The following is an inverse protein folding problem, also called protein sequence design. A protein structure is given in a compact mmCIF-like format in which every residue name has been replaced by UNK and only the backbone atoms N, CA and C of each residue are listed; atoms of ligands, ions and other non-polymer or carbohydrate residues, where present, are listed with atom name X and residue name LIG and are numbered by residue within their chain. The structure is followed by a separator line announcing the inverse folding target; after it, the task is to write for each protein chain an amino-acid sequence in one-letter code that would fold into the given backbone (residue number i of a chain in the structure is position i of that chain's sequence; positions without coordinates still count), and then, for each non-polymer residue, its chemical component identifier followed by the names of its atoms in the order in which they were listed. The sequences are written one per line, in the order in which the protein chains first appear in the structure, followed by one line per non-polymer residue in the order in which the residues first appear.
data_IF_403359241892
#
_entry.id   IF_403359241892
#
_cell.length_a   1.000
_cell.length_b   1.000
_cell.length_c   1.000
_cell.angle_alpha   90.00
_cell.angle_beta   90.00
_cell.angle_gamma   90.00
#
_symmetry.space_group_name_H-M   'P 1'
#
loop_
_entity.id
_entity.type
_entity.pdbx_description
1 polymer ?
#
# COMPACT_ATOMS: atom_id res chain seq x y z
N UNK A 1 15.03 -4.23 -16.80
CA UNK A 1 14.66 -4.25 -15.27
C UNK A 1 13.92 -5.08 -15.07
N UNK A 2 14.13 -6.43 -15.08
CA UNK A 2 13.13 -7.89 -14.96
C UNK A 2 11.95 -7.41 -13.38
N UNK A 3 10.41 -6.77 -13.84
CA UNK A 3 9.90 -7.13 -12.91
C UNK A 3 9.44 -8.31 -11.96
N UNK A 4 10.17 -8.58 -11.12
CA UNK A 4 9.98 -9.96 -9.96
C UNK A 4 8.41 -9.68 -9.38
N UNK A 5 7.29 -9.83 -10.27
CA UNK A 5 6.02 -10.15 -9.16
C UNK A 5 5.77 -11.49 -8.66
N UNK A 6 6.01 -11.35 -7.52
CA UNK A 6 5.66 -12.53 -7.00
C UNK A 6 4.32 -12.87 -6.69
N UNK A 7 4.02 -13.85 -7.40
CA UNK A 7 2.41 -14.59 -7.88
C UNK A 7 2.13 -15.42 -6.47
N UNK A 8 1.17 -15.07 -5.39
CA UNK A 8 1.09 -15.62 -4.51
C UNK A 8 -0.73 -15.86 -4.97
N UNK A 9 -0.55 -17.92 -4.78
CA UNK A 9 -2.59 -18.19 -4.85
C UNK A 9 -2.02 -18.64 -3.17
N UNK A 10 -3.24 -17.53 -2.60
CA UNK A 10 -3.37 -18.14 -0.89
C UNK A 10 -4.99 -18.21 -1.19
N UNK A 11 -5.51 -19.80 -0.78
CA UNK A 11 -6.60 -20.09 -0.25
C UNK A 11 -7.09 -19.68 1.36
N UNK A 12 -8.31 -18.51 1.14
CA UNK A 12 -8.95 -18.27 2.48
C UNK A 12 -10.05 -18.84 2.84
N UNK A 13 -10.21 -19.69 3.77
CA UNK A 13 -11.38 -20.68 4.58
C UNK A 13 -12.31 -19.79 5.04
N UNK A 14 -13.26 -19.56 4.67
CA UNK A 14 -14.50 -19.29 5.11
C UNK A 14 -15.76 -19.99 5.93
N UNK A 15 -16.12 -19.50 7.18
CA UNK A 15 -17.32 -19.97 7.59
C UNK A 15 -18.41 -20.51 6.59
N UNK A 16 -18.62 -21.72 6.82
CA UNK A 16 -19.59 -22.71 5.55
C UNK A 16 -21.01 -22.00 4.99
N UNK A 17 -20.92 -20.70 5.58
CA UNK A 17 -22.29 -19.82 4.73
C UNK A 17 -21.86 -18.96 3.47
N UNK A 18 -20.29 -18.94 3.33
CA UNK A 18 -19.61 -18.61 2.76
C UNK A 18 -18.32 -19.53 1.88
N UNK A 19 -18.67 -19.61 0.52
CA UNK A 19 -17.43 -20.46 -0.21
C UNK A 19 -16.20 -19.66 -0.35
N UNK A 20 -15.23 -20.58 -0.28
CA UNK A 20 -13.42 -20.05 -0.07
C UNK A 20 -13.56 -19.11 -1.40
N UNK A 21 -12.46 -18.58 -0.94
CA UNK A 21 -11.57 -17.75 -1.98
C UNK A 21 -10.24 -17.93 -2.23
N UNK A 22 -10.42 -17.45 -3.60
CA UNK A 22 -8.79 -17.57 -4.32
C UNK A 22 -8.69 -16.35 -4.98
N UNK A 23 -7.43 -15.81 -4.35
CA UNK A 23 -6.10 -14.64 -4.87
C UNK A 23 -5.19 -15.18 -5.60
N UNK A 24 -5.47 -14.12 -6.93
CA UNK A 24 -3.99 -14.60 -7.81
C UNK A 24 -3.76 -13.10 -7.70
N UNK A 25 -2.47 -12.92 -6.73
CA UNK A 25 -1.63 -11.66 -6.30
C UNK A 25 -0.18 -11.39 -6.81
N UNK A 26 -0.43 -10.01 -7.43
CA UNK A 26 1.35 -9.61 -7.98
C UNK A 26 1.74 -8.91 -6.61
N UNK A 27 2.79 -9.06 -5.97
CA UNK A 27 3.37 -8.02 -4.53
C UNK A 27 4.71 -7.67 -5.10
N UNK A 28 4.80 -6.85 -4.89
CA UNK A 28 6.23 -5.83 -4.74
C UNK A 28 6.57 -5.47 -3.44
N UNK A 29 7.26 -5.66 -2.68
CA UNK A 29 7.99 -5.08 -1.33
C UNK A 29 9.59 -4.28 -1.62
N UNK A 30 9.43 -3.11 -1.19
CA UNK A 30 10.52 -2.36 -1.04
C UNK A 30 10.85 -1.81 0.12
N UNK A 31 12.36 -1.57 0.72
CA UNK A 31 12.71 -0.58 1.51
C UNK A 31 13.60 1.00 1.30
N UNK A 32 13.02 2.09 1.87
CA UNK A 32 13.55 3.23 1.87
C UNK A 32 14.12 3.53 2.92
N UNK A 33 15.44 4.14 3.07
CA UNK A 33 16.10 4.22 4.08
C UNK A 33 15.49 2.61 5.61
N UNK A 34 15.31 2.82 6.48
CA UNK A 34 14.61 1.61 7.86
C UNK A 34 13.22 1.53 7.59
N UNK A 35 12.55 2.41 6.63
CA UNK A 35 11.26 1.88 5.84
C UNK A 35 10.81 0.71 5.40
N UNK A 36 9.71 -0.02 5.25
CA UNK A 36 9.38 -0.78 4.51
C UNK A 36 8.29 -1.01 3.76
N UNK A 37 7.89 -0.95 2.73
CA UNK A 37 6.87 -0.79 2.01
C UNK A 37 6.27 -2.19 1.34
N UNK A 38 5.49 -2.53 1.36
CA UNK A 38 4.91 -3.39 0.08
C UNK A 38 3.65 -3.46 -0.66
N UNK A 39 3.68 -3.77 -1.41
CA UNK A 39 2.03 -3.02 -2.56
C UNK A 39 1.73 -4.86 -3.12
N UNK A 40 0.09 -5.13 -2.74
CA UNK A 40 -0.13 -6.31 -3.34
C UNK A 40 -1.34 -5.94 -3.73
N UNK A 41 -1.54 -6.51 -5.52
CA UNK A 41 -2.76 -6.05 -6.10
C UNK A 41 -3.27 -7.53 -6.86
N UNK A 42 -4.28 -7.65 -7.18
CA UNK A 42 -5.03 -8.51 -8.10
C UNK A 42 -4.17 -8.39 -9.42
N UNK A 43 -3.99 -9.09 -10.00
CA UNK A 43 -3.40 -9.30 -11.41
C UNK A 43 -3.86 -10.53 -12.12
N UNK A 44 -4.42 -10.41 -13.33
CA UNK A 44 -4.82 -11.62 -13.99
C UNK A 44 -3.65 -12.72 -14.56
N UNK A 45 -3.59 -13.93 -14.62
CA UNK A 45 -2.71 -14.70 -14.94
C UNK A 45 -4.09 -15.99 -15.83
N UNK A 46 -3.48 -15.83 -16.93
CA UNK A 46 -3.81 -17.21 -18.05
C UNK A 46 -3.38 -18.61 -17.61
N UNK A 47 -2.67 -18.85 -17.17
CA UNK A 47 -1.98 -19.71 -16.60
C UNK A 47 -2.85 -20.49 -15.44
N UNK A 48 -3.58 -20.06 -15.09
CA UNK A 48 -4.55 -20.17 -13.50
C UNK A 48 -5.71 -20.08 -14.16
N UNK A 49 -6.74 -20.62 -14.86
CA UNK A 49 -8.04 -20.66 -14.73
C UNK A 49 -8.89 -20.68 -13.94
N UNK A 50 -9.60 -20.09 -14.12
CA UNK A 50 -11.15 -19.43 -13.48
C UNK A 50 -11.66 -20.73 -12.63
N UNK A 51 -12.30 -21.35 -11.64
CA UNK A 51 -12.88 -22.27 -11.17
C UNK A 51 -14.45 -21.56 -10.69
N UNK A 52 -15.52 -22.25 -10.70
CA UNK A 52 -16.48 -22.04 -10.00
C UNK A 52 -16.69 -21.65 -8.44
N UNK A 53 -15.52 -22.57 -8.13
CA UNK A 53 -15.44 -22.74 -6.56
C UNK A 53 -14.29 -23.12 -6.02
N UNK A 54 -12.90 -22.42 -5.64
CA UNK A 54 -13.38 -21.32 -4.84
C UNK A 54 -13.57 -19.70 -5.52
N UNK A 55 -14.28 -18.92 -5.11
CA UNK A 55 -14.34 -17.89 -5.86
C UNK A 55 -13.45 -16.94 -5.84
N UNK A 56 -12.84 -16.61 -7.24
CA UNK A 56 -11.94 -16.00 -7.65
C UNK A 56 -11.85 -14.20 -6.93
N UNK A 57 -11.33 -13.78 -6.26
CA UNK A 57 -11.46 -12.31 -5.92
C UNK A 57 -10.49 -11.23 -6.86
N UNK A 58 -11.27 -10.75 -7.46
CA UNK A 58 -10.18 -9.99 -9.18
C UNK A 58 -10.31 -8.80 -8.90
N UNK A 59 -10.98 -7.92 -7.37
CA UNK A 59 -10.72 -6.19 -7.27
C UNK A 59 -9.95 -7.02 -5.75
N UNK A 60 -8.65 -6.47 -5.37
CA UNK A 60 -8.10 -7.00 -4.19
C UNK A 60 -6.75 -5.60 -4.39
N UNK A 61 -6.78 -4.53 -3.72
CA UNK A 61 -5.52 -3.77 -3.01
C UNK A 61 -5.07 -3.71 -1.83
N UNK A 62 -4.04 -4.01 -1.20
CA UNK A 62 -3.62 -3.62 -0.35
C UNK A 62 -1.72 -3.35 -0.03
N UNK A 63 -1.76 -2.61 0.85
CA UNK A 63 -0.45 -1.74 0.68
C UNK A 63 0.01 -1.49 2.34
N UNK A 64 1.03 -1.82 2.64
CA UNK A 64 1.54 -1.44 3.64
C UNK A 64 2.83 -0.49 4.31
N UNK A 65 2.71 0.26 5.10
CA UNK A 65 3.94 0.56 5.31
C UNK A 65 4.33 0.50 6.83
N UNK A 66 5.65 0.04 7.04
CA UNK A 66 6.14 -0.37 8.19
C UNK A 66 7.48 0.48 8.47
N UNK A 67 7.84 1.25 9.73
CA UNK A 67 8.65 1.78 9.90
C UNK A 67 9.12 1.87 11.96
N UNK A 68 10.40 1.90 11.84
CA UNK A 68 10.77 2.22 13.01
C UNK A 68 10.20 2.68 13.78
N UNK A 69 9.92 3.07 15.17
CA UNK A 69 9.24 4.30 16.04
C UNK A 69 10.27 3.85 17.36
N UNK A 70 9.96 4.60 18.24
CA UNK A 70 10.51 5.00 19.61
C UNK A 70 9.65 4.15 20.90
N UNK A 71 10.27 3.16 21.45
CA UNK A 71 9.68 2.12 22.08
C UNK A 71 8.88 3.47 23.09
N UNK A 72 7.90 3.12 24.08
CA UNK A 72 7.32 4.04 25.15
C UNK A 72 8.24 3.84 26.30
N UNK A 73 9.21 3.34 26.35
CA UNK A 73 10.24 3.23 27.47
C UNK A 73 11.11 4.25 27.91
N UNK A 74 11.06 5.11 26.54
CA UNK A 74 11.72 6.42 27.32
C UNK A 74 12.78 6.34 26.76
N UNK A 75 13.93 5.56 26.17
CA UNK A 75 15.27 5.40 26.42
C UNK A 75 15.86 6.07 24.87
N UNK A 76 14.50 6.51 24.20
CA UNK A 76 15.33 7.26 22.34
C UNK A 76 15.49 6.08 21.60
N UNK A 77 15.11 3.98 22.01
CA UNK A 77 15.56 3.58 21.01
C UNK A 77 14.41 3.21 20.56
N UNK A 78 14.62 2.93 18.92
CA UNK A 78 13.52 2.88 18.11
C UNK A 78 13.62 1.06 17.65
N UNK A 79 13.03 0.62 19.17
CA UNK A 79 13.26 -0.76 19.09
C UNK A 79 11.38 -1.20 19.04
N UNK A 80 10.62 -0.32 18.66
CA UNK A 80 9.44 -0.61 18.37
C UNK A 80 9.29 -0.62 17.21
N UNK A 81 7.59 -0.41 16.22
CA UNK A 81 7.40 -0.60 14.44
C UNK A 81 6.07 -0.19 14.94
N UNK A 82 5.71 0.85 13.85
CA UNK A 82 4.46 1.55 13.67
C UNK A 82 4.05 0.28 12.38
N UNK A 83 2.74 0.20 11.83
CA UNK A 83 2.29 -0.42 11.29
C UNK A 83 1.28 0.23 10.46
N UNK A 84 1.36 0.24 9.22
CA UNK A 84 0.22 1.11 8.53
C UNK A 84 0.10 0.21 7.40
N UNK A 85 -1.94 -0.26 7.38
CA UNK A 85 -2.24 -1.13 6.45
C UNK A 85 -3.72 -0.45 5.79
N UNK A 86 -3.64 -0.03 4.30
CA UNK A 86 -4.51 0.26 3.29
C UNK A 86 -4.83 -0.98 2.83
N UNK A 87 -6.08 -1.72 3.09
CA UNK A 87 -6.99 -2.77 2.16
C UNK A 87 -8.26 -2.60 2.15
N UNK A 88 -8.53 -2.97 0.49
CA UNK A 88 -10.04 -3.07 -0.02
C UNK A 88 -9.77 -4.46 -0.75
N UNK A 89 -10.75 -4.93 -0.88
CA UNK A 89 -11.55 -6.38 -1.51
C UNK A 89 -12.64 -6.37 -2.10
N UNK A 90 -12.64 -6.98 -3.18
CA UNK A 90 -14.29 -7.07 -3.24
C UNK A 90 -14.59 -8.80 -2.88
N UNK A 91 -14.71 -9.38 -1.79
CA UNK A 91 -14.66 -10.37 -1.61
C UNK A 91 -16.23 -11.18 -2.19
N UNK A 92 -17.20 -10.52 -2.54
CA UNK A 92 -18.78 -10.75 -2.76
C UNK A 92 -19.30 -11.44 -1.58
N UNK A 93 -19.10 -10.57 -0.61
CA UNK A 93 -20.22 -11.49 0.60
C UNK A 93 -20.99 -9.78 1.03
N UNK A 94 -22.40 -9.83 1.46
CA UNK A 94 -22.80 -8.69 1.97
C UNK A 94 -22.56 -7.93 2.57
N UNK A 95 -22.35 -6.52 2.44
CA UNK A 95 -21.23 -6.01 3.65
C UNK A 95 -21.82 -5.76 5.32
N UNK A 96 -23.43 -5.79 5.35
CA UNK A 96 -23.42 -6.37 6.76
C UNK A 96 -22.50 -7.23 7.58
N UNK A 97 -22.37 -8.59 6.76
CA UNK A 97 -21.45 -9.67 7.10
C UNK A 97 -20.05 -9.27 7.15
N UNK A 98 -19.90 -8.46 5.80
CA UNK A 98 -17.89 -8.40 6.02
C UNK A 98 -17.81 -7.34 7.57
N UNK A 99 -18.81 -6.51 7.59
CA UNK A 99 -18.98 -5.45 8.77
C UNK A 99 -18.69 -6.45 9.87
N UNK A 100 -19.43 -7.24 10.42
CA UNK A 100 -19.33 -7.87 11.41
C UNK A 100 -18.28 -8.50 11.50
N UNK A 101 -18.09 -9.66 10.73
CA UNK A 101 -16.40 -9.86 10.46
C UNK A 101 -15.10 -9.30 10.64
N UNK A 102 -15.14 -8.21 10.29
CA UNK A 102 -14.22 -6.95 10.87
C UNK A 102 -14.28 -7.20 11.84
N UNK A 103 -15.30 -6.33 12.88
CA UNK A 103 -15.47 -5.70 13.89
C UNK A 103 -15.46 -7.11 14.94
N UNK A 104 -15.66 -8.38 14.63
CA UNK A 104 -15.10 -9.23 15.39
C UNK A 104 -14.11 -9.98 15.73
N UNK A 105 -13.53 -10.01 14.36
CA UNK A 105 -12.49 -11.04 13.98
C UNK A 105 -11.05 -10.47 13.52
N UNK A 106 -11.32 -8.98 13.45
CA UNK A 106 -9.93 -8.20 12.69
C UNK A 106 -8.89 -8.50 13.85
N UNK A 107 -9.26 -7.66 14.70
CA UNK A 107 -8.40 -7.60 16.28
C UNK A 107 -8.16 -8.61 16.69
N UNK A 108 -8.32 -10.08 16.84
CA UNK A 108 -8.11 -11.26 16.91
C UNK A 108 -6.96 -11.71 15.92
N UNK A 109 -7.08 -11.11 14.40
CA UNK A 109 -5.92 -11.35 14.23
C UNK A 109 -4.93 -10.51 14.35
N UNK A 110 -4.78 -9.54 14.51
CA UNK A 110 -3.79 -8.23 15.04
C UNK A 110 -3.21 -8.96 16.36
N UNK A 111 -3.76 -9.23 17.33
CA UNK A 111 -3.21 -9.52 18.69
C UNK A 111 -2.39 -11.14 18.20
N UNK A 112 -2.08 -11.99 16.79
CA UNK A 112 -1.49 -12.99 16.47
C UNK A 112 -0.11 -12.60 15.79
N UNK A 113 -0.37 -10.89 15.58
CA UNK A 113 1.09 -10.68 14.97
C UNK A 113 2.19 -10.80 15.86
N UNK A 114 2.20 -9.91 16.97
CA UNK A 114 3.39 -9.94 18.20
C UNK A 114 3.90 -11.26 18.34
N UNK A 115 3.17 -12.63 18.94
CA UNK A 115 3.66 -14.14 19.08
C UNK A 115 3.71 -14.81 17.83
N UNK A 116 3.81 -14.25 16.68
CA UNK A 116 4.17 -14.62 15.47
C UNK A 116 5.53 -14.26 14.72
N UNK A 117 5.75 -12.82 15.04
CA UNK A 117 7.08 -12.03 15.42
C UNK A 117 8.27 -12.99 16.32
N UNK A 118 7.75 -13.57 17.44
CA UNK A 118 8.24 -13.98 18.46
C UNK A 118 8.74 -15.31 18.34
N UNK A 119 7.79 -15.95 17.74
CA UNK A 119 8.34 -17.12 17.39
C UNK A 119 8.96 -17.19 16.35
N UNK A 120 8.81 -16.11 14.95
CA UNK A 120 9.66 -16.11 13.84
C UNK A 120 10.97 -16.06 14.60
N UNK A 121 11.25 -14.79 15.24
CA UNK A 121 12.46 -14.77 15.63
C UNK A 121 13.00 -15.70 16.57
N UNK A 122 12.65 -16.26 17.12
CA UNK A 122 13.19 -17.97 18.08
C UNK A 122 13.35 -18.73 16.87
N UNK A 123 12.91 -18.92 15.77
CA UNK A 123 13.11 -19.59 14.98
C UNK A 123 14.92 -19.64 14.22
N UNK A 124 14.37 -17.99 13.79
CA UNK A 124 15.66 -17.34 13.32
C UNK A 124 17.10 -17.53 14.03
N UNK A 125 16.82 -17.28 15.22
CA UNK A 125 18.01 -17.30 16.19
C UNK A 125 18.57 -19.06 16.71
N UNK A 126 17.46 -19.93 16.85
CA UNK A 126 17.91 -21.31 16.08
C UNK A 126 18.42 -22.28 15.58
N UNK A 127 18.71 -21.04 13.99
CA UNK A 127 18.82 -21.42 12.91
C UNK A 127 17.87 -22.02 12.24
N UNK A 128 16.55 -22.21 12.46
CA UNK A 128 16.00 -22.96 11.53
C UNK A 128 15.91 -22.50 10.28
N UNK A 129 15.59 -23.64 9.04
CA UNK A 129 14.96 -23.11 7.62
C UNK A 129 14.20 -21.94 7.62
N UNK A 130 14.26 -20.78 6.75
CA UNK A 130 13.15 -19.82 6.40
C UNK A 130 11.90 -20.63 5.34
N UNK A 131 11.02 -20.20 5.50
CA UNK A 131 9.92 -21.10 5.38
C UNK A 131 9.54 -20.21 3.89
N UNK A 132 9.11 -20.88 2.69
CA UNK A 132 8.66 -20.02 1.21
C UNK A 132 8.42 -18.83 1.37
N UNK A 133 7.28 -18.57 2.30
CA UNK A 133 6.53 -17.15 2.44
C UNK A 133 7.74 -16.50 2.69
N UNK A 134 8.76 -16.40 3.94
CA UNK A 134 9.61 -15.60 4.43
C UNK A 134 10.78 -15.55 2.89
N UNK A 135 11.75 -16.60 2.80
CA UNK A 135 12.26 -16.69 1.20
C UNK A 135 11.87 -15.72 0.37
N UNK A 136 10.36 -15.53 -0.01
CA UNK A 136 9.88 -14.96 -0.96
C UNK A 136 9.71 -13.20 -0.33
N UNK A 137 9.68 -12.88 0.87
CA UNK A 137 9.23 -11.71 1.47
C UNK A 137 10.85 -11.08 1.44
N UNK A 138 11.97 -11.73 1.60
CA UNK A 138 13.48 -11.66 1.18
C UNK A 138 13.56 -10.85 -0.08
N UNK A 139 12.78 -11.02 -1.29
CA UNK A 139 12.98 -10.52 -2.32
C UNK A 139 12.64 -9.38 -2.20
N UNK A 140 13.17 -8.41 -2.33
CA UNK A 140 12.78 -6.97 -1.84
C UNK A 140 13.80 -6.05 -3.05
N UNK A 141 13.54 -5.16 -3.37
CA UNK A 141 14.04 -3.57 -3.97
C UNK A 141 14.37 -3.16 -3.15
N UNK A 142 16.03 -2.83 -2.36
CA UNK A 142 15.80 -1.59 -1.84
C UNK A 142 16.66 -0.21 -2.50
N UNK A 143 15.51 0.55 -2.13
CA UNK A 143 15.74 1.93 -3.06
C UNK A 143 16.25 3.37 -1.84
N UNK A 144 17.47 4.35 -2.28
CA UNK A 144 17.82 5.73 -1.71
C UNK A 144 17.05 6.36 -2.22
N UNK A 145 16.09 7.27 -1.96
CA UNK A 145 15.46 8.06 -1.64
C UNK A 145 16.15 9.58 -2.46
N UNK A 146 17.12 9.41 -1.47
CA UNK A 146 17.87 10.92 -1.96
C UNK A 146 18.56 10.53 -3.55
N UNK A 147 18.88 9.58 -3.86
CA UNK A 147 19.31 9.65 -5.62
C UNK A 147 18.52 9.57 -6.39
N UNK A 148 16.99 9.62 -6.47
CA UNK A 148 16.29 9.90 -6.92
C UNK A 148 16.10 11.54 -7.68
N UNK A 149 15.86 12.37 -6.28
CA UNK A 149 16.08 13.56 -6.07
C UNK A 149 16.99 14.54 -6.77
N UNK A 150 18.29 14.07 -6.61
CA UNK A 150 19.20 14.31 -7.48
C UNK A 150 19.50 13.88 -9.00
N UNK A 151 18.68 13.00 -9.54
CA UNK A 151 18.72 12.25 -10.91
C UNK A 151 17.56 13.34 -12.10
N UNK A 152 16.67 13.69 -11.02
CA UNK A 152 15.27 14.80 -11.09
C UNK A 152 15.67 16.45 -11.58
N UNK A 153 16.70 16.95 -10.75
CA UNK A 153 17.81 17.98 -10.44
C UNK A 153 19.10 18.11 -11.39
N UNK A 154 19.13 17.04 -12.35
CA UNK A 154 20.56 17.11 -13.18
C UNK A 154 19.66 16.73 -14.54
N UNK A 155 18.44 16.73 -15.01
CA UNK A 155 17.84 16.95 -15.79
C UNK A 155 17.42 18.60 -16.57
N UNK A 156 17.69 19.72 -15.71
CA UNK A 156 17.05 20.69 -16.18
C UNK A 156 18.21 22.16 -16.43
N UNK A 157 19.50 21.04 -16.75
CA UNK A 157 20.34 22.13 -17.08
C UNK A 157 21.06 21.54 -18.77
N UNK A 158 19.91 21.91 -20.04
CA UNK A 158 20.45 21.30 -21.32
C UNK A 158 19.38 21.66 -21.71
N UNK A 159 18.97 22.94 -22.77
CA UNK A 159 17.92 23.03 -23.70
C UNK A 159 19.13 23.21 -24.32
N UNK A 160 18.87 22.06 -25.86
CA UNK A 160 18.95 22.79 -27.20
C UNK A 160 18.24 21.92 -27.73
N UNK A 161 16.83 22.51 -29.16
CA UNK A 161 16.02 22.00 -29.80
C UNK A 161 16.81 21.21 -31.08
N UNK A 162 15.77 19.83 -31.52
CA UNK A 162 15.71 19.75 -32.84
C UNK A 162 14.24 18.99 -32.94
N UNK A 163 13.79 19.18 -33.41
CA UNK A 163 12.46 18.47 -34.01
C UNK A 163 12.64 17.80 -35.04
N UNK A 164 12.65 16.40 -34.66
CA UNK A 164 11.93 15.08 -36.17
C UNK A 164 10.85 14.26 -35.50
N UNK A 165 9.81 14.30 -36.42
CA UNK A 165 8.38 13.94 -36.54
C UNK A 165 8.88 12.43 -36.37
N UNK A 166 7.95 11.59 -35.57
CA UNK A 166 7.94 10.02 -35.37
C UNK A 166 5.96 10.36 -35.50
N UNK A 167 5.41 9.32 -36.31
CA UNK A 167 4.21 9.18 -36.55
C UNK A 167 3.65 8.66 -35.81
N UNK A 168 2.39 9.29 -35.24
CA UNK A 168 1.12 8.68 -34.33
C UNK A 168 0.42 7.43 -35.05
N UNK A 169 0.08 6.26 -34.44
CA UNK A 169 -1.07 5.67 -34.88
C UNK A 169 -2.60 6.58 -33.67
N UNK A 170 -2.83 6.60 -34.29
CA UNK A 170 -4.76 7.14 -33.57
C UNK A 170 -5.28 6.08 -32.71
N UNK A 171 -5.85 7.15 -31.68
CA UNK A 171 -7.16 6.33 -30.99
C UNK A 171 -6.97 6.00 -29.58
N UNK A 172 -7.00 6.49 -29.06
CA UNK A 172 -7.61 6.23 -27.04
C UNK A 172 -7.38 7.49 -26.74
N UNK A 173 -8.23 8.58 -27.02
CA UNK A 173 -9.04 9.71 -26.58
C UNK A 173 -10.34 9.75 -25.59
N UNK A 174 -10.34 8.55 -24.24
CA UNK A 174 -11.74 8.65 -23.42
C UNK A 174 -11.03 9.53 -22.56
N UNK A 175 -11.96 10.67 -22.51
CA UNK A 175 -12.52 11.91 -21.31
C UNK A 175 -11.87 11.29 -19.95
N UNK A 176 -10.78 11.80 -19.36
CA UNK A 176 -10.37 11.42 -18.12
C UNK A 176 -10.73 12.35 -17.26
N UNK A 177 -11.46 12.86 -15.76
CA UNK A 177 -11.65 13.71 -15.20
C UNK A 177 -10.18 14.20 -14.44
N UNK A 178 -10.30 15.62 -14.12
CA UNK A 178 -9.51 16.61 -13.57
C UNK A 178 -9.31 16.21 -12.35
N UNK A 179 -9.95 15.53 -11.61
CA UNK A 179 -10.02 14.77 -10.26
C UNK A 179 -9.19 14.14 -9.64
N UNK A 180 -8.25 13.14 -10.78
CA UNK A 180 -7.39 11.74 -10.09
C UNK A 180 -5.78 12.47 -10.14
N UNK A 181 -5.36 13.71 -10.15
CA UNK A 181 -4.25 14.54 -10.68
C UNK A 181 -3.47 14.79 -9.25
N UNK A 182 -4.99 15.28 -8.64
CA UNK A 182 -5.11 16.57 -7.21
C UNK A 182 -4.38 15.18 -6.15
N UNK A 183 -4.86 14.04 -6.17
CA UNK A 183 -4.71 13.00 -5.05
C UNK A 183 -3.46 12.54 -4.95
N UNK A 184 -2.47 12.25 -5.47
CA UNK A 184 -1.29 11.66 -5.70
C UNK A 184 0.03 12.43 -5.74
N UNK A 185 -0.39 14.15 -5.54
CA UNK A 185 0.32 14.98 -5.49
C UNK A 185 0.54 15.32 -3.74
N UNK A 186 -0.85 15.47 -3.34
CA UNK A 186 -0.82 15.64 -2.19
C UNK A 186 -0.49 14.60 -0.90
N UNK A 187 -0.42 13.20 -1.15
CA UNK A 187 0.39 12.33 -0.42
C UNK A 187 1.35 12.34 -0.69
N UNK A 188 2.54 12.83 -1.12
CA UNK A 188 4.00 12.42 -1.47
C UNK A 188 4.28 13.98 -0.35
N UNK A 189 3.24 15.50 -1.01
CA UNK A 189 3.57 16.57 0.17
C UNK A 189 3.39 16.17 1.65
N UNK A 190 2.36 15.21 1.88
CA UNK A 190 2.40 14.88 3.58
C UNK A 190 3.71 13.83 4.06
N UNK A 191 4.80 13.45 3.20
CA UNK A 191 5.72 12.47 3.22
C UNK A 191 6.53 13.13 3.69
N UNK A 192 6.85 14.49 3.09
CA UNK A 192 7.96 15.01 2.75
C UNK A 192 8.13 16.38 3.88
N UNK A 193 6.97 16.46 4.77
CA UNK A 193 7.08 18.02 5.55
C UNK A 193 6.98 17.20 7.22
N UNK A 194 8.26 16.53 7.64
CA UNK A 194 8.65 16.84 9.00
C UNK A 194 8.64 18.24 9.89
N UNK A 195 7.40 18.32 9.89
CA UNK A 195 6.56 19.01 11.40
C UNK A 195 6.53 20.59 11.26
N UNK A 196 6.00 21.31 10.01
CA UNK A 196 6.32 22.96 10.02
C UNK A 196 4.66 23.39 9.48
N UNK A 197 3.67 22.27 9.45
CA UNK A 197 2.38 22.70 8.95
C UNK A 197 1.06 22.79 9.76
N UNK A 198 1.05 22.47 10.98
CA UNK A 198 0.44 22.61 11.98
C UNK A 198 -0.21 23.50 13.04
N UNK A 199 0.21 24.21 12.43
CA UNK A 199 0.00 26.30 12.93
C UNK A 199 -0.74 26.91 12.26
N UNK A 200 -1.08 27.16 11.01
CA UNK A 200 -1.20 28.13 10.12
C UNK A 200 -2.66 27.63 9.35
N UNK A 201 -3.51 26.52 9.43
CA UNK A 201 -4.59 26.47 8.79
C UNK A 201 -5.42 26.02 10.21
N UNK A 202 -5.97 26.48 10.81
CA UNK A 202 -6.62 26.30 12.27
C UNK A 202 -7.48 27.70 12.50
N UNK A 203 -6.77 29.06 12.11
CA UNK A 203 -7.32 30.25 12.34
C UNK A 203 -8.22 31.01 10.98
N UNK A 204 -8.45 30.23 9.72
CA UNK A 204 -8.75 31.01 8.74
C UNK A 204 -10.21 30.89 7.51
N UNK A 205 -10.88 30.38 8.31
CA UNK A 205 -12.07 30.36 7.71
C UNK A 205 -13.68 29.97 8.76
N UNK A 206 -13.76 31.12 9.39
CA UNK A 206 -15.19 31.39 9.98
C UNK A 206 -15.23 32.59 10.31
N UNK A 207 -15.94 33.56 8.72
CA UNK A 207 -16.78 33.99 9.18
C UNK A 207 -17.56 34.67 7.86
N UNK A 208 -18.54 34.98 7.91
CA UNK A 208 -19.75 35.13 6.70
C UNK A 208 -20.45 34.20 6.19
N UNK A 209 -21.53 33.52 7.34
CA UNK A 209 -22.84 33.84 6.55
C UNK A 209 -24.08 34.59 7.96
N UNK A 210 -23.98 35.49 7.50
CA UNK A 210 -25.04 35.80 8.43
C UNK A 210 -25.64 37.19 8.19
N UNK A 211 -26.60 37.52 7.14
CA UNK A 211 -26.69 38.42 6.45
C UNK A 211 -28.70 38.15 7.58
N UNK A 212 -28.65 40.36 7.99
CA UNK A 212 -29.85 40.68 8.77
C UNK A 212 -31.14 40.34 7.30
N UNK A 213 -31.79 39.94 8.09
CA UNK A 213 -33.32 39.93 7.35
C UNK A 213 -33.82 41.03 8.15
N UNK A 214 -34.96 42.11 6.68
CA UNK A 214 -36.54 42.25 7.07
C UNK A 214 -36.72 43.31 5.76
N UNK A 215 -37.34 42.65 5.33
CA UNK A 215 -38.91 43.40 4.99
C UNK A 215 -39.76 42.26 4.40
#
# INVERSE_FOLDING_TARGET
MYLLLTLLALPLQFPFFCSDREYVIGRRIWASGKTYYCVTKSVPRPSVPRSSKPRRVDLYYSSWCIRPVESRNGDGAMTACEVLLFHHEDMGIPWSIAKLGVQQGMWGCVKRIEPGLRAYQTARAAGEPISKCAAMAHANTKFVADELTASENNTEAGSTSNNAQAEKPKHWTGNLPKVFVIGSVVALACTFDKGLLTKALVFGTARRFAGPGRR
#
